data_IF_664250900819
#
_entry.id   IF_664250900819
#
_cell.length_a   1.000
_cell.length_b   1.000
_cell.length_c   1.000
_cell.angle_alpha   90.00
_cell.angle_beta   90.00
_cell.angle_gamma   90.00
#
_symmetry.space_group_name_H-M   'P 1'
#
loop_
_entity.id
_entity.type
_entity.pdbx_description
1 polymer ?
#
# COMPACT_ATOMS: atom_id res chain seq x y z
N UNK A 1 8.50 -9.90 -12.51
CA UNK A 1 10.04 -9.98 -11.72
C UNK A 1 9.16 -10.50 -10.16
N UNK A 2 10.49 -11.01 -9.54
CA UNK A 2 10.01 -11.38 -7.91
C UNK A 2 11.37 -11.60 -7.08
N UNK A 3 11.08 -11.34 -5.54
CA UNK A 3 12.49 -10.73 -4.84
C UNK A 3 12.17 -11.95 -3.95
N UNK A 4 13.11 -12.41 -3.40
CA UNK A 4 13.12 -13.43 -2.26
C UNK A 4 13.81 -13.31 -1.53
N UNK A 5 13.59 -13.74 0.09
CA UNK A 5 14.76 -13.26 1.31
C UNK A 5 15.98 -14.46 0.96
N UNK A 6 15.85 -16.25 0.52
CA UNK A 6 16.08 -16.95 -0.04
C UNK A 6 15.97 -16.92 -1.57
N UNK A 7 17.25 -16.54 -1.67
CA UNK A 7 16.85 -16.69 -3.61
C UNK A 7 17.16 -17.94 -3.98
N UNK A 8 17.91 -18.93 -2.90
CA UNK A 8 17.91 -20.32 -3.89
C UNK A 8 17.28 -21.41 -3.82
N UNK A 9 16.36 -20.97 -2.52
CA UNK A 9 14.93 -21.80 -2.30
C UNK A 9 14.14 -21.63 -3.68
N UNK A 10 13.87 -19.97 -3.59
CA UNK A 10 13.00 -19.35 -4.60
C UNK A 10 13.23 -20.11 -6.15
N UNK A 11 14.86 -19.83 -6.39
CA UNK A 11 15.25 -20.10 -7.87
C UNK A 11 15.32 -22.11 -7.87
N UNK A 12 15.07 -22.32 -6.74
CA UNK A 12 14.64 -24.23 -6.75
C UNK A 12 13.08 -24.43 -6.83
N UNK A 13 12.05 -23.82 -6.60
CA UNK A 13 10.87 -23.80 -6.85
C UNK A 13 10.63 -24.13 -8.11
N UNK A 14 9.99 -25.03 -8.35
CA UNK A 14 9.74 -25.43 -9.87
C UNK A 14 8.48 -24.35 -10.57
N UNK A 15 7.70 -23.62 -9.49
CA UNK A 15 6.43 -22.90 -9.40
C UNK A 15 7.40 -21.64 -10.06
N UNK A 16 8.22 -21.10 -10.03
CA UNK A 16 8.71 -19.97 -10.75
C UNK A 16 9.04 -20.08 -12.43
N UNK A 17 9.78 -21.36 -12.44
CA UNK A 17 9.93 -21.47 -13.90
C UNK A 17 8.63 -21.96 -14.46
N UNK A 18 7.73 -22.63 -14.09
CA UNK A 18 6.27 -22.70 -14.65
C UNK A 18 5.60 -21.74 -15.28
N UNK A 19 5.67 -20.70 -13.72
CA UNK A 19 5.26 -19.07 -14.19
C UNK A 19 5.89 -18.28 -15.21
N UNK A 20 6.75 -18.76 -15.29
CA UNK A 20 8.17 -17.93 -15.67
C UNK A 20 8.33 -16.12 -15.37
N UNK A 21 8.24 -16.64 -14.14
CA UNK A 21 8.89 -15.75 -13.00
C UNK A 21 10.16 -15.50 -13.18
N UNK A 22 10.78 -14.01 -13.33
CA UNK A 22 12.06 -14.18 -13.27
C UNK A 22 12.66 -13.28 -11.99
N UNK A 23 13.39 -13.69 -11.53
CA UNK A 23 14.21 -13.79 -10.29
C UNK A 23 14.85 -12.52 -10.07
N UNK A 24 14.76 -11.38 -9.24
CA UNK A 24 15.88 -10.26 -8.77
C UNK A 24 16.79 -10.58 -7.99
N UNK A 25 17.96 -10.77 -7.98
CA UNK A 25 18.91 -11.13 -7.19
C UNK A 25 18.51 -10.05 -5.45
N UNK A 26 18.72 -11.61 -4.31
CA UNK A 26 18.63 -10.86 -2.88
C UNK A 26 19.34 -9.19 -2.53
N UNK A 27 18.30 -8.02 -2.42
CA UNK A 27 18.48 -7.11 -1.80
C UNK A 27 18.43 -7.33 -0.19
N UNK A 28 18.59 -6.19 0.45
CA UNK A 28 18.67 -5.83 2.11
C UNK A 28 17.11 -5.22 1.60
N UNK A 29 16.52 -6.24 3.35
CA UNK A 29 15.27 -5.65 3.62
C UNK A 29 15.04 -6.29 5.17
N UNK A 30 14.64 -5.32 5.86
CA UNK A 30 14.00 -5.10 7.41
C UNK A 30 13.27 -4.82 7.68
N UNK A 31 12.03 -5.87 7.72
CA UNK A 31 10.95 -5.42 7.93
C UNK A 31 10.49 -4.01 9.35
N UNK A 32 9.85 -3.41 8.93
CA UNK A 32 9.56 -1.79 9.89
C UNK A 32 10.93 -0.74 9.51
N UNK A 33 12.07 -1.59 9.10
CA UNK A 33 12.93 -0.39 8.30
C UNK A 33 12.96 -0.08 7.33
N UNK A 34 13.18 -1.10 6.24
CA UNK A 34 12.67 -0.84 4.68
C UNK A 34 12.51 -2.27 3.95
N UNK A 35 11.80 -1.78 3.67
CA UNK A 35 10.61 -3.15 2.93
C UNK A 35 10.56 -2.60 1.25
N UNK A 36 11.34 -1.51 0.96
CA UNK A 36 10.59 -0.78 0.00
C UNK A 36 11.90 -0.98 -1.10
N UNK A 37 13.41 -1.04 -0.32
CA UNK A 37 14.34 -1.38 -1.77
C UNK A 37 14.08 -2.60 -2.18
N UNK A 38 13.70 -3.92 -1.80
CA UNK A 38 12.69 -4.53 -2.74
C UNK A 38 12.31 -4.28 -3.54
N UNK A 39 11.31 -3.84 -2.86
CA UNK A 39 10.61 -3.17 -4.03
C UNK A 39 10.55 -2.88 -5.52
N UNK A 40 11.99 -1.77 -4.62
CA UNK A 40 12.28 -0.49 -6.02
C UNK A 40 13.36 -1.53 -6.69
N UNK A 41 13.94 -2.59 -6.27
CA UNK A 41 15.14 -3.12 -6.74
C UNK A 41 13.91 -4.35 -7.96
N UNK A 42 12.96 -4.37 -7.87
CA UNK A 42 11.82 -5.56 -8.99
C UNK A 42 11.82 -4.14 -9.38
N UNK A 43 11.04 -2.95 -9.38
CA UNK A 43 10.69 -1.94 -10.33
C UNK A 43 11.85 -2.00 -11.24
N UNK A 44 13.32 -1.48 -11.03
CA UNK A 44 14.17 -1.39 -12.17
C UNK A 44 14.55 -2.14 -12.90
N UNK A 45 14.34 -3.91 -12.49
CA UNK A 45 14.58 -4.82 -13.77
C UNK A 45 13.32 -4.80 -14.54
N UNK A 46 12.46 -4.75 -13.95
CA UNK A 46 11.12 -4.56 -14.64
C UNK A 46 10.94 -3.44 -15.61
N UNK A 47 11.40 -2.03 -15.20
CA UNK A 47 11.84 -1.10 -16.01
C UNK A 47 12.58 -1.05 -17.32
N UNK A 48 13.58 -2.10 -16.71
CA UNK A 48 14.37 -2.57 -17.84
C UNK A 48 13.96 -3.23 -18.92
N UNK A 49 12.93 -4.20 -19.09
CA UNK A 49 12.35 -4.27 -20.31
C UNK A 49 11.68 -3.44 -21.25
N UNK A 50 12.20 -4.01 -22.26
CA UNK A 50 11.28 -3.53 -23.50
C UNK A 50 9.89 -2.75 -23.71
N UNK A 51 9.90 -1.13 -23.64
CA UNK A 51 8.24 -0.69 -23.88
C UNK A 51 7.22 -1.35 -24.40
N UNK A 52 6.10 -1.49 -23.61
CA UNK A 52 4.74 -1.93 -24.20
C UNK A 52 4.66 -1.20 -25.41
N UNK A 53 3.90 -1.72 -26.37
CA UNK A 53 3.79 -1.01 -27.89
C UNK A 53 2.62 0.99 -27.82
N UNK A 54 3.12 1.30 -28.50
CA UNK A 54 2.45 2.75 -28.36
C UNK A 54 1.04 2.46 -27.83
N UNK A 55 0.87 3.33 -27.08
CA UNK A 55 -1.05 3.35 -26.41
C UNK A 55 -1.74 2.27 -25.64
N UNK A 56 -0.36 1.43 -25.18
CA UNK A 56 -0.43 -0.16 -24.08
C UNK A 56 0.10 0.88 -22.69
N UNK A 57 -0.97 1.34 -22.14
CA UNK A 57 -0.67 1.38 -20.58
C UNK A 57 -0.35 0.48 -19.78
N UNK A 58 0.96 0.75 -19.17
CA UNK A 58 1.88 -0.16 -18.03
C UNK A 58 1.81 0.21 -16.97
N UNK A 59 1.56 -0.34 -15.79
CA UNK A 59 0.99 -0.14 -14.36
C UNK A 59 2.17 -1.36 -13.50
N UNK A 60 2.76 -0.56 -12.56
CA UNK A 60 3.92 -1.34 -11.91
C UNK A 60 3.47 -1.40 -10.38
N UNK A 61 3.08 -3.11 -10.11
CA UNK A 61 2.00 -3.55 -8.94
C UNK A 61 3.16 -4.08 -8.32
N UNK A 62 3.20 -4.02 -7.03
CA UNK A 62 4.01 -5.05 -6.26
C UNK A 62 2.88 -5.20 -5.15
N UNK A 63 2.95 -6.89 -4.82
CA UNK A 63 2.51 -7.94 -4.19
C UNK A 63 3.15 -8.61 -3.48
N UNK A 64 2.79 -9.21 -2.30
CA UNK A 64 3.55 -10.02 -1.81
C UNK A 64 2.49 -11.83 -1.58
N UNK A 65 3.31 -12.30 -1.46
CA UNK A 65 2.81 -13.76 -0.98
C UNK A 65 1.99 -14.03 -0.10
N UNK A 66 1.21 -12.91 0.44
CA UNK A 66 -0.13 -12.83 1.61
C UNK A 66 -1.18 -12.29 0.66
N UNK A 67 -1.19 -11.95 -0.75
CA UNK A 67 -1.73 -11.35 -1.39
C UNK A 67 -2.53 -11.95 -2.11
N UNK A 68 -4.02 -12.25 -2.41
CA UNK A 68 -4.71 -12.40 -3.55
C UNK A 68 -5.48 -11.33 -4.05
N UNK A 69 -5.58 -11.97 -5.52
CA UNK A 69 -6.86 -10.78 -6.32
C UNK A 69 -8.00 -10.85 -5.44
N UNK A 70 -8.85 -10.20 -5.65
CA UNK A 70 -11.10 -10.48 -5.52
C UNK A 70 -11.57 -10.34 -6.33
N UNK A 71 -10.79 -10.00 -7.75
CA UNK A 71 -11.52 -9.86 -9.00
C UNK A 71 -10.14 -10.86 -10.08
N UNK A 72 -11.36 -11.35 -11.23
CA UNK A 72 -10.28 -11.70 -12.15
C UNK A 72 -9.66 -10.68 -12.38
N UNK A 73 -8.46 -11.50 -13.55
CA UNK A 73 -7.62 -10.61 -14.02
C UNK A 73 -8.29 -9.81 -15.45
N UNK A 74 -8.67 -10.24 -16.17
CA UNK A 74 -9.34 -8.98 -16.83
C UNK A 74 -10.26 -8.29 -16.21
N UNK A 75 -10.53 -7.76 -15.13
CA UNK A 75 -11.01 -6.86 -14.84
C UNK A 75 -9.99 -6.09 -13.87
N UNK A 76 -9.15 -6.95 -13.33
CA UNK A 76 -8.26 -6.14 -12.55
C UNK A 76 -7.55 -5.01 -13.98
N UNK A 77 -7.55 -5.86 -14.70
CA UNK A 77 -6.21 -5.20 -15.91
C UNK A 77 -7.17 -4.41 -16.26
N UNK A 78 -8.33 -4.40 -16.80
CA UNK A 78 -9.19 -3.15 -17.65
C UNK A 78 -9.20 -2.13 -16.44
N UNK A 79 -9.26 -2.04 -14.90
CA UNK A 79 -9.51 -1.15 -13.88
C UNK A 79 -8.42 -0.25 -13.91
N UNK A 80 -7.48 -0.86 -13.56
CA UNK A 80 -6.12 -0.46 -13.54
C UNK A 80 -5.49 0.35 -14.65
N UNK A 81 -5.75 0.15 -15.91
CA UNK A 81 -5.72 0.80 -17.30
C UNK A 81 -6.71 1.54 -17.88
N UNK A 82 -7.62 1.90 -17.06
CA UNK A 82 -8.67 2.61 -17.17
C UNK A 82 -8.17 4.10 -17.01
N UNK A 83 -7.01 4.21 -16.26
CA UNK A 83 -6.45 5.70 -15.68
C UNK A 83 -4.75 5.86 -16.08
N UNK A 84 -4.35 6.63 -16.56
CA UNK A 84 -2.76 7.20 -16.83
C UNK A 84 -1.97 7.45 -15.50
N UNK A 85 -2.64 8.11 -14.61
CA UNK A 85 -2.28 8.09 -13.25
C UNK A 85 -2.24 6.96 -12.24
N UNK A 86 -1.19 7.09 -11.37
CA UNK A 86 -0.66 6.15 -10.71
C UNK A 86 -1.66 6.06 -9.59
N UNK A 87 -1.94 4.90 -8.96
CA UNK A 87 -2.89 4.79 -7.68
C UNK A 87 -2.26 4.63 -6.22
N UNK A 88 -2.48 5.76 -5.49
CA UNK A 88 -1.86 5.05 -4.22
C UNK A 88 -2.89 5.56 -3.52
N UNK A 89 -3.02 4.67 -2.33
CA UNK A 89 -3.99 4.84 -1.05
C UNK A 89 -3.74 5.31 0.44
N UNK A 90 -4.03 6.42 0.24
CA UNK A 90 -3.65 7.67 1.09
C UNK A 90 -4.34 7.07 2.44
N UNK A 91 -3.30 6.97 3.87
CA UNK A 91 -3.84 6.80 5.19
C UNK A 91 -4.85 8.40 5.13
N UNK A 92 -5.57 8.16 6.79
CA UNK A 92 -5.75 8.72 7.28
C UNK A 92 -5.11 9.98 7.78
N UNK A 93 -5.35 11.13 8.09
CA UNK A 93 -4.39 12.59 8.24
C UNK A 93 -3.87 12.60 9.41
N UNK A 94 -4.59 11.53 10.87
CA UNK A 94 -4.00 11.84 12.04
C UNK A 94 -2.78 10.69 12.00
N UNK A 95 -2.73 10.11 10.92
CA UNK A 95 -1.46 9.31 10.67
C UNK A 95 0.04 9.66 9.76
N UNK A 96 -0.37 11.11 9.33
CA UNK A 96 0.23 11.93 8.70
C UNK A 96 1.82 12.11 9.86
N UNK A 97 3.11 12.12 9.13
CA UNK A 97 3.95 12.78 10.21
C UNK A 97 3.88 14.76 10.04
N UNK A 98 4.45 15.80 10.88
CA UNK A 98 4.53 16.84 10.67
C UNK A 98 5.44 17.64 10.85
N UNK A 99 6.04 18.73 10.02
CA UNK A 99 7.04 19.28 10.46
C UNK A 99 7.27 21.01 9.75
N UNK A 100 8.17 21.33 9.71
CA UNK A 100 8.41 22.65 9.30
C UNK A 100 9.66 22.75 8.02
N UNK A 101 9.52 22.95 6.91
CA UNK A 101 10.82 23.10 5.82
C UNK A 101 10.76 24.74 6.20
N UNK A 102 12.27 25.05 6.11
CA UNK A 102 12.22 26.47 5.58
C UNK A 102 11.58 27.58 6.88
N UNK A 103 11.14 27.16 7.99
CA UNK A 103 9.82 27.87 8.52
C UNK A 103 8.39 27.92 8.33
N UNK A 104 8.27 26.86 6.98
CA UNK A 104 6.93 26.68 7.00
C UNK A 104 6.41 25.29 7.29
N UNK A 105 4.93 25.23 7.49
CA UNK A 105 4.42 23.99 8.19
C UNK A 105 4.45 22.96 6.86
N UNK A 106 4.67 21.77 7.05
CA UNK A 106 4.28 20.50 5.96
C UNK A 106 3.99 19.98 6.63
N UNK A 107 3.47 18.10 5.85
CA UNK A 107 3.22 17.06 6.30
C UNK A 107 3.95 16.27 5.16
N UNK A 108 4.10 14.79 5.65
CA UNK A 108 4.54 13.92 4.69
C UNK A 108 3.26 13.47 4.84
N UNK A 109 3.01 12.83 3.87
CA UNK A 109 1.64 11.79 3.74
C UNK A 109 2.05 10.66 3.46
N UNK A 110 1.58 9.92 4.72
CA UNK A 110 1.09 8.36 4.77
C UNK A 110 0.17 7.54 3.41
N UNK A 111 0.82 6.86 3.21
CA UNK A 111 -0.10 5.70 2.27
C UNK A 111 0.27 4.03 2.92
N UNK A 112 -0.88 3.67 2.16
CA UNK A 112 -1.05 1.90 2.62
C UNK A 112 0.18 1.71 1.44
N UNK A 113 0.91 0.50 2.49
CA UNK A 113 1.99 0.01 1.96
C UNK A 113 1.74 -0.72 0.30
N UNK A 114 0.53 -0.43 -0.47
CA UNK A 114 0.14 -1.05 -1.79
C UNK A 114 -0.10 0.10 -2.82
N UNK A 115 0.53 0.02 -3.74
CA UNK A 115 0.81 1.62 -4.99
C UNK A 115 0.82 0.79 -6.02
N UNK A 116 0.20 1.26 -6.86
CA UNK A 116 0.41 0.91 -8.51
C UNK A 116 0.51 2.15 -9.13
N UNK A 117 1.94 1.91 -9.53
CA UNK A 117 2.70 3.32 -10.42
C UNK A 117 2.70 3.21 -11.86
N UNK A 118 1.97 3.95 -12.18
CA UNK A 118 2.46 4.43 -13.83
C UNK A 118 3.95 4.21 -14.15
N UNK A 119 4.51 4.46 -15.60
CA UNK A 119 5.98 4.29 -15.77
C UNK A 119 6.93 5.42 -15.32
N UNK A 120 6.09 6.61 -15.69
CA UNK A 120 6.75 7.38 -15.34
C UNK A 120 7.29 7.78 -13.84
N UNK A 121 6.38 7.72 -12.90
CA UNK A 121 6.61 7.28 -11.36
C UNK A 121 7.38 6.11 -11.02
N UNK A 122 7.26 5.21 -11.48
CA UNK A 122 7.97 4.40 -11.44
C UNK A 122 9.51 4.87 -11.47
N UNK A 123 9.71 5.17 -12.68
CA UNK A 123 11.30 5.53 -13.09
C UNK A 123 11.37 6.67 -12.46
N UNK A 124 10.95 7.64 -11.57
CA UNK A 124 11.48 8.47 -10.59
C UNK A 124 11.49 7.59 -9.43
N UNK A 125 10.90 7.04 -8.98
CA UNK A 125 10.62 5.97 -7.36
C UNK A 125 12.59 4.71 -7.99
N UNK A 126 12.90 4.52 -8.92
CA UNK A 126 13.74 3.53 -9.33
C UNK A 126 14.85 4.03 -9.48
N UNK A 127 14.66 5.42 -10.20
CA UNK A 127 16.42 6.41 -10.21
C UNK A 127 16.20 6.74 -9.28
N UNK A 128 15.66 7.33 -7.82
CA UNK A 128 15.46 8.24 -7.06
C UNK A 128 15.98 8.01 -5.52
N UNK A 129 15.28 6.60 -5.41
CA UNK A 129 15.27 5.65 -3.94
C UNK A 129 16.66 5.42 -4.02
N UNK A 130 16.72 5.92 -2.66
CA UNK A 130 17.95 5.97 -1.69
C UNK A 130 17.86 4.45 -0.83
N UNK A 131 18.60 3.55 -0.31
CA UNK A 131 18.36 2.45 0.64
C UNK A 131 17.74 3.17 1.86
N UNK A 132 17.32 2.64 2.74
CA UNK A 132 17.08 3.38 4.09
C UNK A 132 17.53 2.21 5.06
N UNK A 133 18.44 2.42 6.00
CA UNK A 133 19.09 1.70 6.78
C UNK A 133 18.31 1.49 8.31
N UNK A 134 18.09 2.67 8.45
CA UNK A 134 17.39 2.56 10.17
C UNK A 134 15.75 3.71 9.63
N UNK A 135 15.29 3.25 10.69
CA UNK A 135 13.91 3.88 10.97
C UNK A 135 13.69 5.42 10.61
N UNK A 136 13.15 6.45 9.79
CA UNK A 136 13.34 7.72 9.94
C UNK A 136 14.73 8.39 9.66
N UNK A 137 15.73 7.29 9.50
CA UNK A 137 17.35 8.04 8.75
C UNK A 137 17.42 7.59 7.70
N UNK A 138 16.44 8.29 6.59
CA UNK A 138 16.44 8.99 5.15
C UNK A 138 16.33 10.26 5.28
N UNK A 139 16.70 10.97 4.09
CA UNK A 139 16.18 12.14 3.53
C UNK A 139 15.37 12.46 2.52
N UNK A 140 14.16 13.41 2.74
CA UNK A 140 12.98 13.54 1.95
C UNK A 140 13.15 15.02 1.06
N UNK A 141 13.32 14.28 -0.53
CA UNK A 141 13.32 14.72 -1.77
C UNK A 141 12.17 16.35 -1.31
N UNK A 142 12.35 17.25 -1.71
CA UNK A 142 11.77 18.20 -1.83
C UNK A 142 11.45 18.85 -3.37
N UNK A 143 10.30 18.10 -3.82
CA UNK A 143 9.94 18.21 -4.94
C UNK A 143 8.39 19.03 -5.79
N UNK A 144 8.17 19.72 -4.82
CA UNK A 144 6.66 20.44 -5.27
C UNK A 144 6.48 21.91 -4.68
N UNK A 145 5.28 22.62 -4.84
CA UNK A 145 5.43 23.66 -4.82
C UNK A 145 6.72 24.18 -4.60
N UNK A 146 6.56 25.45 -3.99
CA UNK A 146 8.00 26.53 -3.99
C UNK A 146 9.37 25.62 -4.05
N UNK A 147 8.99 23.97 -3.82
CA UNK A 147 10.81 23.45 -3.70
C UNK A 147 10.80 23.15 -5.15
N UNK A 148 10.12 23.29 -5.97
CA UNK A 148 9.87 22.82 -7.18
C UNK A 148 11.05 22.59 -7.94
N UNK A 149 12.13 21.92 -8.65
CA UNK A 149 13.08 22.05 -9.45
C UNK A 149 14.11 21.88 -8.55
N UNK A 150 14.40 22.14 -7.16
CA UNK A 150 15.30 21.78 -6.65
C UNK A 150 15.94 20.63 -6.05
N UNK A 151 17.11 20.46 -6.56
CA UNK A 151 17.92 18.84 -6.06
C UNK A 151 17.84 18.71 -4.63
N UNK A 152 17.13 19.48 -3.34
CA UNK A 152 17.09 19.29 -2.09
C UNK A 152 16.55 18.24 -1.08
N UNK A 153 17.04 18.42 -0.67
CA UNK A 153 16.51 17.34 0.64
C UNK A 153 16.15 17.59 2.07
N UNK A 154 15.58 17.10 2.69
CA UNK A 154 15.56 17.45 4.60
C UNK A 154 15.60 15.90 5.08
N UNK A 155 16.19 15.79 6.13
CA UNK A 155 16.35 14.96 7.13
C UNK A 155 14.68 14.84 7.12
N UNK A 156 14.00 13.49 7.37
CA UNK A 156 12.96 12.73 7.76
C UNK A 156 12.71 12.81 9.32
N UNK A 157 14.01 13.26 10.06
CA UNK A 157 13.62 13.81 11.41
C UNK A 157 13.21 14.97 11.71
N UNK A 158 13.06 15.75 10.35
CA UNK A 158 11.79 17.34 10.56
C UNK A 158 10.81 17.53 10.99
N UNK A 159 10.43 16.11 10.66
CA UNK A 159 8.65 15.51 10.65
C UNK A 159 8.64 14.83 12.05
N UNK A 160 7.55 15.31 12.22
CA UNK A 160 7.44 14.58 13.83
C UNK A 160 5.85 14.07 14.22
N UNK A 161 5.69 13.32 14.84
CA UNK A 161 4.10 12.80 14.74
C UNK A 161 3.84 11.69 13.98
N UNK A 162 2.80 11.41 13.22
CA UNK A 162 2.38 10.28 12.59
C UNK A 162 1.98 8.92 13.46
N UNK A 163 1.42 8.29 13.38
CA UNK A 163 1.38 6.59 14.21
C UNK A 163 2.58 5.83 14.64
N UNK A 164 2.44 5.23 15.48
CA UNK A 164 4.11 5.23 16.01
C UNK A 164 4.92 3.57 15.20
N UNK A 165 3.97 3.43 14.07
CA UNK A 165 5.04 2.77 12.51
C UNK A 165 4.97 4.16 11.63
N UNK A 166 5.95 4.97 11.93
CA UNK A 166 6.41 6.20 10.23
C UNK A 166 6.96 4.46 9.81
N UNK A 167 6.78 3.69 9.22
CA UNK A 167 7.59 2.75 8.64
C UNK A 167 7.65 3.35 7.26
N UNK A 168 9.07 3.09 6.55
CA UNK A 168 9.56 3.97 5.48
C UNK A 168 9.08 3.52 4.45
N UNK A 169 8.37 2.22 4.12
CA UNK A 169 7.46 1.79 3.23
C UNK A 169 5.60 2.50 3.22
N UNK A 170 5.99 3.57 4.22
CA UNK A 170 4.07 4.01 4.19
C UNK A 170 4.46 5.65 3.80
N UNK A 171 5.51 6.14 3.98
CA UNK A 171 5.92 7.73 3.53
C UNK A 171 6.47 7.90 2.53
N UNK A 172 7.84 7.26 2.13
CA UNK A 172 8.89 7.40 1.41
C UNK A 172 8.47 7.34 -0.19
N UNK A 173 7.51 6.38 -0.40
CA UNK A 173 6.83 6.11 -1.85
C UNK A 173 6.20 7.67 -2.50
N UNK A 174 5.48 7.98 -1.25
CA UNK A 174 4.89 9.85 -1.30
C UNK A 174 6.03 10.65 -2.01
N UNK A 175 6.60 10.41 -0.84
CA UNK A 175 7.85 12.08 -0.59
C UNK A 175 9.13 11.66 -1.91
N UNK A 176 9.19 10.37 -2.31
CA UNK A 176 10.27 10.22 -3.38
C UNK A 176 9.70 10.35 -4.72
N UNK A 177 8.03 10.83 -4.85
CA UNK A 177 7.51 11.01 -6.13
C UNK A 177 7.06 12.37 -5.99
N UNK A 178 6.66 13.04 -4.72
CA UNK A 178 5.74 14.69 -4.78
C UNK A 178 6.44 15.06 -3.87
N UNK A 179 7.51 14.88 -2.58
CA UNK A 179 7.86 15.23 -1.34
C UNK A 179 6.94 15.48 -0.31
N UNK A 180 7.33 16.51 0.29
CA UNK A 180 6.42 16.88 1.82
C UNK A 180 5.61 17.68 0.64
N UNK A 181 4.19 17.69 1.30
CA UNK A 181 2.96 18.98 1.15
C UNK A 181 2.74 20.32 1.86
N UNK A 182 3.28 21.08 1.44
CA UNK A 182 3.30 22.78 1.98
C UNK A 182 1.71 22.65 2.81
N UNK A 183 1.62 23.15 4.03
CA UNK A 183 0.38 23.05 4.38
C UNK A 183 0.46 25.17 4.94
N UNK A 184 -0.68 25.51 4.66
CA UNK A 184 -1.50 26.96 5.00
C UNK A 184 -0.69 27.14 6.12
N UNK A 185 -0.99 26.47 7.54
CA UNK A 185 -0.64 26.92 8.72
C UNK A 185 -0.35 25.28 9.53
N UNK A 186 -0.20 25.40 10.81
CA UNK A 186 0.32 24.52 11.13
C UNK A 186 -1.03 23.69 11.52
N UNK A 187 -1.14 22.44 10.88
CA UNK A 187 -2.27 21.38 11.18
C UNK A 187 -3.64 21.69 10.20
N UNK A 188 -3.42 22.12 9.35
CA UNK A 188 -3.86 22.56 7.82
C UNK A 188 -3.77 21.73 6.55
N UNK A 189 -4.81 20.45 7.22
CA UNK A 189 -4.57 19.35 6.85
C UNK A 189 -6.27 18.80 6.25
N UNK A 190 -6.96 19.58 6.04
CA UNK A 190 -8.51 19.72 5.13
C UNK A 190 -8.05 19.62 3.73
N UNK A 191 -7.47 20.57 3.44
CA UNK A 191 -7.36 20.83 2.04
C UNK A 191 -6.48 19.89 1.14
N UNK A 192 -5.35 18.97 1.90
CA UNK A 192 -4.83 18.44 1.45
C UNK A 192 -5.46 16.82 1.22
N UNK A 193 -6.27 16.99 2.31
CA UNK A 193 -6.72 15.41 2.28
C UNK A 193 -7.87 15.77 1.12
N UNK A 194 -8.62 16.58 0.69
CA UNK A 194 -9.39 16.68 -0.52
C UNK A 194 -9.15 16.48 -1.90
N UNK A 195 -7.37 16.68 -1.83
CA UNK A 195 -6.98 16.21 -3.10
C UNK A 195 -7.34 14.84 -3.33
N UNK A 196 -7.25 14.40 -2.06
CA UNK A 196 -7.14 12.39 -1.96
C UNK A 196 -8.59 12.04 -2.28
N UNK A 197 -9.43 12.66 -1.47
CA UNK A 197 -11.13 12.51 -1.31
C UNK A 197 -11.14 11.01 -2.64
N UNK A 198 -10.76 11.47 -4.22
CA UNK A 198 -11.04 10.87 -5.09
C UNK A 198 -9.93 9.96 -5.50
N UNK A 199 -9.11 9.57 -4.91
CA UNK A 199 -8.25 8.97 -5.12
C UNK A 199 -8.50 7.01 -4.39
N UNK A 200 -8.10 6.23 -5.83
CA UNK A 200 -9.05 4.61 -5.76
C UNK A 200 -7.63 4.00 -4.74
N UNK A 201 -8.32 3.52 -3.50
CA UNK A 201 -7.31 2.49 -3.16
C UNK A 201 -8.30 1.02 -3.30
N UNK A 202 -7.02 0.33 -4.20
CA UNK A 202 -7.09 -0.85 -4.94
C UNK A 202 -7.19 -2.20 -3.86
N UNK A 203 -6.97 -2.11 -2.88
CA UNK A 203 -6.49 -3.33 -1.99
C UNK A 203 -6.93 -2.94 -0.74
N UNK A 204 -8.04 -4.30 -0.35
CA UNK A 204 -8.26 -4.37 1.25
C UNK A 204 -6.80 -5.21 2.47
N UNK A 205 -7.30 -4.45 3.09
CA UNK A 205 -6.68 -5.10 4.73
C UNK A 205 -7.42 -4.52 5.97
N UNK A 206 -7.74 -5.21 6.16
CA UNK A 206 -8.72 -5.50 7.70
C UNK A 206 -7.89 -5.09 9.18
N UNK A 207 -8.33 -4.20 9.92
CA UNK A 207 -7.48 -4.27 11.38
C UNK A 207 -8.65 -4.21 12.40
N UNK A 208 -8.54 -5.09 13.47
CA UNK A 208 -9.06 -5.25 14.82
C UNK A 208 -9.65 -3.75 15.05
N UNK A 209 -9.34 -2.90 15.21
CA UNK A 209 -9.95 -1.28 15.28
C UNK A 209 -10.62 -0.73 13.73
N UNK A 210 -10.78 -1.48 12.85
CA UNK A 210 -11.63 -0.88 11.82
C UNK A 210 -13.18 -1.29 12.74
N UNK A 211 -13.46 -1.84 13.29
CA UNK A 211 -14.86 -2.79 14.01
C UNK A 211 -14.81 -2.80 15.53
N UNK A 212 -13.72 -2.51 16.58
CA UNK A 212 -14.27 -2.21 17.69
C UNK A 212 -15.21 -1.04 18.42
N UNK A 213 -15.94 -1.41 18.99
CA UNK A 213 -16.81 -0.09 19.73
C UNK A 213 -15.77 0.99 20.05
N UNK A 214 -16.52 2.23 19.54
CA UNK A 214 -15.45 3.50 19.87
C UNK A 214 -15.26 3.57 21.61
N UNK A 215 -16.29 3.00 22.42
CA UNK A 215 -16.51 2.91 23.63
C UNK A 215 -15.41 3.06 24.50
N UNK A 216 -14.31 2.53 24.11
CA UNK A 216 -13.06 1.85 24.96
C UNK A 216 -11.69 2.87 24.59
N UNK A 217 -11.52 3.37 23.58
CA UNK A 217 -10.40 4.64 22.98
C UNK A 217 -10.39 5.46 23.78
N UNK A 218 -9.89 6.24 24.61
CA UNK A 218 -9.50 7.03 24.89
C UNK A 218 -9.10 8.11 24.29
N UNK A 219 -8.65 7.59 22.83
CA UNK A 219 -8.27 8.64 22.30
C UNK A 219 -8.84 7.89 20.80
N UNK A 220 -8.85 9.09 19.92
CA UNK A 220 -9.60 8.16 18.70
C UNK A 220 -9.18 7.08 18.10
N UNK A 221 -9.72 6.30 17.57
CA UNK A 221 -9.15 4.89 17.15
C UNK A 221 -8.33 5.39 15.78
N UNK A 222 -7.11 4.85 15.92
CA UNK A 222 -6.20 5.26 14.31
C UNK A 222 -6.73 4.10 12.93
N UNK A 223 -7.79 4.08 12.95
CA UNK A 223 -8.65 3.55 12.11
C UNK A 223 -7.68 3.73 10.38
N UNK A 224 -7.97 2.95 9.75
CA UNK A 224 -6.43 2.77 8.76
C UNK A 224 -7.00 3.41 7.83
N UNK A 225 -8.17 3.72 7.42
CA UNK A 225 -9.01 4.42 6.46
C UNK A 225 -10.10 5.18 7.15
N UNK A 226 -9.84 5.86 8.22
CA UNK A 226 -11.07 6.95 8.49
C UNK A 226 -10.61 8.66 7.36
N UNK A 227 -11.54 7.94 6.01
CA UNK A 227 -11.81 8.72 5.22
C UNK A 227 -13.47 9.32 5.83
N UNK A 228 -13.68 10.67 5.51
CA UNK A 228 -15.00 10.56 6.13
C UNK A 228 -16.29 10.42 5.87
N UNK A 229 -17.63 10.49 6.49
CA UNK A 229 -18.36 9.87 6.48
C UNK A 229 -19.63 9.46 5.15
N UNK A 230 -19.11 10.77 4.07
CA UNK A 230 -19.88 10.44 2.96
C UNK A 230 -19.05 9.56 2.01
N UNK A 231 -17.74 9.96 2.31
CA UNK A 231 -16.78 9.31 1.42
C UNK A 231 -16.92 7.46 1.54
N UNK A 232 -17.47 6.91 2.87
CA UNK A 232 -17.99 5.88 3.22
C UNK A 232 -18.73 4.94 2.35
N UNK A 233 -19.58 5.09 1.93
CA UNK A 233 -20.79 4.81 1.10
C UNK A 233 -20.17 3.92 -0.02
N UNK A 234 -19.01 4.07 -0.59
CA UNK A 234 -18.25 3.44 -1.97
C UNK A 234 -17.45 2.22 -1.44
N UNK A 235 -16.41 3.11 -0.18
CA UNK A 235 -15.65 1.88 0.28
C UNK A 235 -15.72 1.60 1.78
N UNK A 236 -16.77 0.95 1.98
CA UNK A 236 -17.23 0.70 3.66
C UNK A 236 -16.57 -0.45 3.77
N UNK A 237 -14.89 -0.47 4.34
CA UNK A 237 -14.25 -1.31 4.82
C UNK A 237 -15.00 -2.16 5.77
N UNK A 238 -15.58 -1.15 6.90
CA UNK A 238 -15.97 -1.94 7.86
C UNK A 238 -17.12 -2.93 7.61
N UNK A 239 -18.09 -2.83 6.51
CA UNK A 239 -19.01 -3.88 6.07
C UNK A 239 -18.19 -4.82 5.65
N UNK A 240 -17.23 -5.11 4.78
CA UNK A 240 -16.21 -6.21 4.22
C UNK A 240 -16.09 -6.72 5.54
N UNK A 241 -15.42 -6.70 6.62
CA UNK A 241 -14.89 -6.19 7.31
C UNK A 241 -16.28 -7.44 8.69
N UNK A 242 -16.94 -7.10 8.46
CA UNK A 242 -17.83 -7.32 9.58
C UNK A 242 -18.74 -8.49 8.61
N UNK A 243 -18.40 -8.80 7.75
CA UNK A 243 -19.20 -9.87 6.71
C UNK A 243 -18.13 -11.03 7.02
N UNK A 244 -16.87 -10.50 7.22
CA UNK A 244 -15.74 -11.93 6.54
C UNK A 244 -15.72 -12.14 8.40
N UNK A 245 -16.21 -11.67 9.42
CA UNK A 245 -16.18 -11.38 10.99
C UNK A 245 -17.58 -12.76 11.11
N UNK A 246 -18.38 -12.78 10.38
CA UNK A 246 -20.24 -13.24 10.51
C UNK A 246 -20.21 -14.58 9.78
N UNK A 247 -19.15 -14.39 8.90
CA UNK A 247 -19.03 -16.38 8.20
C UNK A 247 -18.46 -17.17 8.59
N UNK A 248 -19.16 -18.41 9.15
CA UNK A 248 -18.82 -18.94 10.39
C UNK A 248 -17.70 -20.20 9.55
N UNK A 249 -17.33 -19.88 8.48
CA UNK A 249 -15.71 -20.59 7.82
C UNK A 249 -14.73 -19.63 7.55
N UNK A 250 -14.93 -18.64 7.76
CA UNK A 250 -13.78 -17.54 8.27
C UNK A 250 -13.12 -17.94 9.73
N UNK A 251 -11.86 -17.66 9.40
CA UNK A 251 -10.75 -17.80 10.58
C UNK A 251 -9.80 -16.40 10.23
N UNK A 252 -10.24 -15.46 10.81
CA UNK A 252 -9.79 -14.16 11.02
C UNK A 252 -8.58 -13.89 12.71
N UNK A 253 -7.17 -14.00 12.85
CA UNK A 253 -6.73 -13.84 13.44
C UNK A 253 -5.82 -12.71 13.87
N UNK A 254 -5.18 -12.48 14.59
CA UNK A 254 -4.48 -11.23 14.97
C UNK A 254 -3.51 -11.40 15.89
N UNK A 255 -2.31 -11.13 15.56
CA UNK A 255 -1.01 -11.14 15.52
C UNK A 255 -1.12 -10.33 17.21
N UNK A 256 -0.12 -10.68 18.26
CA UNK A 256 -0.50 -9.79 19.84
C UNK A 256 -0.30 -8.69 19.45
N UNK A 257 -1.15 -7.76 20.03
CA UNK A 257 -1.22 -6.73 19.64
C UNK A 257 -1.95 -5.85 18.45
N UNK A 258 -2.40 -4.69 19.44
CA UNK A 258 -4.04 -4.15 18.43
C UNK A 258 -3.78 -3.51 16.97
N UNK A 259 -2.27 -3.50 16.80
CA UNK A 259 -2.35 -2.58 15.59
C UNK A 259 -1.63 -3.32 14.84
N UNK A 260 -1.88 -4.53 14.58
CA UNK A 260 -1.41 -5.38 13.38
C UNK A 260 -3.18 -5.44 12.34
N UNK A 261 -2.90 -6.01 11.40
CA UNK A 261 -3.86 -6.37 10.36
C UNK A 261 -3.96 -7.77 10.57
N UNK A 262 -5.62 -7.94 10.84
CA UNK A 262 -5.87 -9.06 10.60
C UNK A 262 -5.44 -10.04 9.63
N UNK A 263 -4.95 -11.50 9.87
CA UNK A 263 -4.63 -12.70 9.25
C UNK A 263 -5.68 -13.23 8.88
N UNK A 264 -5.60 -13.73 7.71
CA UNK A 264 -6.97 -14.54 6.97
C UNK A 264 -6.66 -15.91 7.13
N UNK A 265 -6.43 -16.85 8.20
CA UNK A 265 -6.10 -18.17 8.31
C UNK A 265 -7.46 -19.40 7.35
N UNK A 266 -9.08 -18.54 7.31
CA UNK A 266 -9.66 -19.27 6.41
C UNK A 266 -10.71 -18.29 6.02
N UNK A 267 -11.31 -18.58 4.50
CA UNK A 267 -12.08 -17.61 4.22
C UNK A 267 -13.35 -18.58 3.62
N UNK A 268 -14.20 -18.44 4.15
CA UNK A 268 -15.82 -19.23 3.51
C UNK A 268 -16.59 -18.40 2.32
N UNK A 269 -17.30 -19.14 1.54
CA UNK A 269 -17.65 -18.71 0.19
C UNK A 269 -18.91 -17.29 0.64
N UNK A 270 -18.94 -16.79 1.97
CA UNK A 270 -19.92 -15.76 2.26
C UNK A 270 -18.80 -14.70 2.20
N UNK A 271 -17.54 -14.77 2.77
CA UNK A 271 -16.46 -13.89 2.94
C UNK A 271 -16.08 -13.73 1.22
N UNK A 272 -15.62 -14.91 0.40
CA UNK A 272 -15.58 -14.50 -0.68
C UNK A 272 -16.29 -14.09 -1.21
N UNK A 273 -17.31 -14.08 -1.46
CA UNK A 273 -18.91 -12.97 -2.33
C UNK A 273 -18.65 -11.50 -2.20
N UNK A 274 -18.29 -11.55 -0.61
CA UNK A 274 -17.78 -9.99 0.25
C UNK A 274 -16.91 -9.26 -0.83
N UNK A 275 -15.64 -9.75 -0.76
CA UNK A 275 -14.61 -9.41 -1.44
C UNK A 275 -14.65 -9.14 -2.71
N UNK A 276 -15.71 -10.38 -3.46
CA UNK A 276 -15.85 -10.40 -4.83
C UNK A 276 -16.92 -9.18 -4.92
N UNK A 277 -17.77 -8.94 -4.37
CA UNK A 277 -18.58 -7.82 -4.37
C UNK A 277 -18.41 -6.25 -4.40
N UNK A 278 -17.00 -6.40 -3.30
CA UNK A 278 -16.11 -4.79 -3.06
C UNK A 278 -15.28 -4.31 -3.68
N UNK A 279 -15.27 -3.07 -3.82
CA UNK A 279 -14.39 -2.43 -4.88
C UNK A 279 -13.07 -2.33 -5.09
N UNK A 280 -12.22 -3.23 -3.78
CA UNK A 280 -10.55 -3.80 -4.08
C UNK A 280 -10.69 -4.93 -4.79
N UNK A 281 -9.60 -4.57 -5.35
CA UNK A 281 -8.63 -5.36 -6.82
C UNK A 281 -8.19 -6.77 -5.99
N UNK A 282 -7.50 -6.53 -5.06
CA UNK A 282 -6.62 -7.19 -4.32
C UNK A 282 -7.55 -7.02 -2.62
N UNK A 283 -7.09 -8.21 -1.28
CA UNK A 283 -7.18 -8.19 -0.35
C UNK A 283 -5.62 -9.37 0.12
N UNK A 284 -5.30 -8.85 1.40
CA UNK A 284 -4.06 -8.92 2.22
C UNK A 284 -3.97 -9.73 3.12
N UNK A 285 -3.23 -10.11 3.64
CA UNK A 285 -2.76 -11.00 5.22
C UNK A 285 -3.33 -12.04 5.13
N UNK A 286 -3.42 -13.15 4.12
CA UNK A 286 -3.79 -14.12 3.78
C UNK A 286 -2.56 -14.85 4.66
N UNK A 287 -2.93 -15.83 5.79
CA UNK A 287 -1.42 -17.28 6.35
C UNK A 287 -1.13 -18.05 4.98
N UNK A 288 0.11 -18.32 4.97
CA UNK A 288 0.45 -19.40 3.98
C UNK A 288 -0.30 -20.71 3.88
N UNK A 289 -0.70 -20.63 4.58
CA UNK A 289 -1.42 -21.72 4.82
C UNK A 289 -3.46 -21.67 5.07
N UNK A 290 -4.26 -20.53 4.28
CA UNK A 290 -5.18 -19.87 4.18
C UNK A 290 -5.92 -20.88 3.51
N UNK A 291 -6.93 -21.43 4.24
CA UNK A 291 -8.22 -22.28 3.94
C UNK A 291 -8.63 -21.58 2.81
N UNK A 292 -9.01 -21.60 1.43
CA UNK A 292 -9.43 -20.35 0.57
C UNK A 292 -10.64 -21.47 -0.69
N UNK A 293 -11.59 -21.93 0.80
CA UNK A 293 -13.07 -22.53 0.07
C UNK A 293 -13.06 -22.82 -0.99
N UNK A 294 -13.96 -22.14 -1.93
CA UNK A 294 -14.56 -22.05 -3.21
C UNK A 294 -13.59 -20.96 -4.36
N UNK A 295 -12.22 -20.84 -4.10
CA UNK A 295 -12.01 -19.14 -4.02
C UNK A 295 -11.62 -19.50 -6.00
N UNK A 296 -11.27 -20.53 -6.21
CA UNK A 296 -10.96 -20.43 -7.84
C UNK A 296 -12.47 -20.46 -8.82
N UNK A 297 -13.56 -21.04 -8.30
CA UNK A 297 -14.04 -21.02 -9.32
C UNK A 297 -15.11 -19.34 -8.94
N UNK A 298 -15.25 -19.24 -7.70
CA UNK A 298 -15.83 -17.57 -6.94
C UNK A 298 -15.22 -16.65 -7.80
N UNK A 299 -13.78 -16.22 -8.02
CA UNK A 299 -12.72 -15.48 -7.95
C UNK A 299 -12.40 -15.32 -9.33
N UNK A 300 -11.75 -16.40 -10.05
CA UNK A 300 -11.05 -16.64 -11.34
C UNK A 300 -11.53 -17.06 -12.20
N UNK A 301 -13.04 -17.86 -12.12
CA UNK A 301 -13.63 -18.71 -13.54
C UNK A 301 -14.72 -17.83 -13.64
N UNK A 302 -14.99 -16.49 -13.60
CA UNK A 302 -16.42 -15.83 -13.66
C UNK A 302 -15.68 -14.08 -14.45
#
# INVERSE_FOLDING_TARGET
WAHCTDYHACKNDYTFELLNIRLVPTTYSVRGADLMTPFVHMIRYALAEPQPPAGVQEKFLVVSDSTLPVKPFSYVYWDLSTFTSSDICISSINQWAHGSVEGRPAALVKHHQWVALNRSDAAVLARDWDHVERVGAWDVPLREGRWAGSNRTVPHSQFAGGTWYTATDEEAVWAFLHGPMELRYKGDLEEPMRLFMHRRCHTYVAFPNDVAPSTHLTSPPAALLQLEAEAHSKFDHTKITLQLLKDPDAKLTVAPGIWHPFLMEAVGDQSLRALRSSPYLFARKFSQCAQLGNYSEMILRS
#
